data_IF_950745939151
#
_entry.id   IF_950745939151
#
_cell.length_a   1.000
_cell.length_b   1.000
_cell.length_c   1.000
_cell.angle_alpha   90.00
_cell.angle_beta   90.00
_cell.angle_gamma   90.00
#
_symmetry.space_group_name_H-M   'P 1'
#
loop_
_entity.id
_entity.type
_entity.pdbx_description
1 polymer ?
#
# COMPACT_ATOMS: atom_id res chain seq x y z
N UNK A 1 40.80 -38.28 31.56
CA UNK A 1 39.66 -37.74 32.29
C UNK A 1 39.82 -36.49 30.95
N UNK A 2 38.56 -36.75 29.68
CA UNK A 2 37.33 -35.92 29.44
C UNK A 2 38.09 -34.34 29.17
N UNK A 3 37.19 -33.52 27.89
CA UNK A 3 36.29 -34.05 26.95
C UNK A 3 36.82 -32.98 25.66
N UNK A 4 36.59 -33.83 24.50
CA UNK A 4 36.94 -32.33 23.21
C UNK A 4 35.83 -31.12 23.44
N UNK A 5 35.93 -30.18 22.74
CA UNK A 5 34.87 -29.41 21.80
C UNK A 5 36.01 -28.60 20.64
N UNK A 6 35.46 -28.44 19.62
CA UNK A 6 35.84 -28.47 18.32
C UNK A 6 34.62 -27.48 17.82
N UNK A 7 35.40 -25.86 17.05
CA UNK A 7 34.67 -25.41 16.17
C UNK A 7 33.73 -24.00 16.13
N UNK A 8 34.73 -23.10 15.32
CA UNK A 8 33.58 -22.43 14.27
C UNK A 8 33.51 -20.60 14.15
N UNK A 9 35.09 -19.92 14.29
CA UNK A 9 35.16 -19.26 14.14
C UNK A 9 34.56 -18.92 12.21
N UNK A 10 33.47 -18.24 11.90
CA UNK A 10 32.80 -17.94 11.06
C UNK A 10 32.41 -16.51 10.67
N UNK A 11 33.26 -15.62 10.43
CA UNK A 11 32.32 -14.20 10.17
C UNK A 11 31.21 -13.79 8.88
N UNK A 12 30.61 -13.89 9.37
CA UNK A 12 29.34 -13.32 8.40
C UNK A 12 29.56 -12.23 7.87
N UNK A 13 29.12 -11.63 6.40
CA UNK A 13 29.43 -10.74 5.67
C UNK A 13 28.17 -10.05 5.97
N UNK A 14 28.75 -8.54 6.70
CA UNK A 14 27.78 -7.19 6.81
C UNK A 14 27.17 -7.10 5.34
N UNK A 15 25.88 -7.47 5.20
CA UNK A 15 25.11 -6.49 4.59
C UNK A 15 24.58 -5.70 5.11
N UNK A 16 24.93 -4.37 4.36
CA UNK A 16 24.33 -2.94 4.88
C UNK A 16 23.90 -2.94 3.52
N UNK A 17 22.35 -3.25 3.64
CA UNK A 17 20.72 -3.09 3.23
C UNK A 17 20.30 -1.42 3.09
N UNK A 18 21.00 -0.79 2.62
CA UNK A 18 19.92 0.88 2.48
C UNK A 18 19.00 0.80 1.32
N UNK A 19 18.21 0.93 2.23
CA UNK A 19 17.13 1.00 1.29
C UNK A 19 16.52 2.90 1.67
N UNK A 20 15.57 3.25 0.31
CA UNK A 20 15.62 4.70 0.61
C UNK A 20 14.34 4.84 1.74
N UNK A 21 14.66 6.37 2.09
CA UNK A 21 13.03 6.87 2.79
C UNK A 21 11.87 6.86 1.83
N UNK A 22 10.76 6.36 2.58
CA UNK A 22 9.34 6.74 1.87
C UNK A 22 9.22 7.68 1.26
N UNK A 23 8.49 7.88 -0.01
CA UNK A 23 8.18 8.85 -0.33
C UNK A 23 6.65 9.27 0.25
N UNK A 24 6.59 10.68 0.49
CA UNK A 24 5.66 11.51 1.06
C UNK A 24 4.21 11.53 0.36
N UNK A 25 3.00 11.03 0.39
CA UNK A 25 2.20 11.25 -0.01
C UNK A 25 1.16 12.58 -0.28
N UNK A 26 1.90 13.49 -0.98
CA UNK A 26 1.29 14.96 -0.94
C UNK A 26 0.77 14.85 -2.04
N UNK A 27 -0.15 15.20 -2.74
CA UNK A 27 -1.34 15.37 -3.94
C UNK A 27 -0.99 16.70 -3.89
N UNK A 28 -0.73 17.47 -5.20
CA UNK A 28 -1.51 18.55 -5.84
C UNK A 28 -1.25 18.83 -7.27
N UNK A 29 -1.96 18.51 -7.91
CA UNK A 29 -2.05 18.81 -9.44
C UNK A 29 -3.00 19.48 -9.39
N UNK A 30 -3.04 21.22 -9.64
CA UNK A 30 -4.10 21.83 -9.79
C UNK A 30 -3.57 22.33 -11.93
N UNK A 31 -4.62 22.12 -12.62
CA UNK A 31 -4.71 22.36 -13.60
C UNK A 31 -5.11 23.76 -13.77
N UNK A 32 -4.42 24.46 -15.15
CA UNK A 32 -5.05 25.20 -15.57
C UNK A 32 -5.09 25.74 -17.55
N UNK A 33 -5.84 25.51 -18.25
CA UNK A 33 -6.07 25.46 -19.38
C UNK A 33 -5.50 27.05 -19.91
N UNK A 34 -4.54 26.90 -20.92
CA UNK A 34 -4.88 28.35 -21.70
C UNK A 34 -4.87 28.16 -23.05
N UNK A 35 -5.76 28.30 -23.75
CA UNK A 35 -6.10 28.87 -25.11
C UNK A 35 -5.33 29.56 -25.73
N UNK A 36 -4.80 29.52 -26.80
CA UNK A 36 -4.28 30.50 -27.95
C UNK A 36 -4.89 30.27 -29.54
N UNK A 37 -5.53 31.42 -30.47
CA UNK A 37 -6.00 31.41 -31.40
C UNK A 37 -4.62 31.76 -32.23
N UNK A 38 -4.52 31.07 -33.56
CA UNK A 38 -4.10 32.22 -34.57
C UNK A 38 -4.62 31.09 -35.81
N UNK A 39 -5.22 31.44 -36.73
CA UNK A 39 -5.42 32.82 -37.46
C UNK A 39 -4.80 32.80 -39.22
N UNK A 40 -6.12 32.67 -39.89
CA UNK A 40 -5.92 33.40 -41.39
C UNK A 40 -5.08 32.64 -42.76
N UNK A 41 -5.70 32.14 -43.64
CA UNK A 41 -5.62 32.89 -45.16
C UNK A 41 -6.39 31.39 -46.02
N UNK A 42 -7.11 32.21 -46.17
CA UNK A 42 -8.11 32.80 -47.73
C UNK A 42 -7.04 32.23 -49.06
N UNK A 43 -7.66 31.54 -49.42
CA UNK A 43 -8.32 32.14 -51.31
C UNK A 43 -9.25 30.91 -51.69
N UNK A 44 -10.29 32.43 -52.48
CA UNK A 44 -11.60 32.06 -52.77
C UNK A 44 -10.78 31.83 -54.36
N UNK A 45 -11.29 30.88 -55.36
CA UNK A 45 -11.58 31.03 -56.63
C UNK A 45 -12.81 29.94 -57.35
N UNK A 46 -13.28 31.87 -58.28
CA UNK A 46 -14.66 31.21 -58.55
C UNK A 46 -14.49 30.02 -59.87
N UNK A 47 -15.27 29.42 -60.08
CA UNK A 47 -15.23 28.56 -61.79
C UNK A 47 -16.51 28.37 -61.81
N UNK A 48 -17.56 28.82 -62.12
CA UNK A 48 -18.75 28.19 -63.39
C UNK A 48 -18.93 26.62 -63.36
N UNK A 49 -20.55 26.62 -63.56
CA UNK A 49 -21.39 25.66 -63.44
C UNK A 49 -21.38 24.99 -64.67
N UNK A 50 -20.98 23.32 -65.15
CA UNK A 50 -21.65 23.25 -66.70
C UNK A 50 -22.14 21.91 -66.02
N UNK A 51 -23.60 21.71 -67.12
CA UNK A 51 -24.44 20.80 -66.40
C UNK A 51 -23.69 20.17 -67.74
N UNK A 52 -23.31 18.45 -67.29
CA UNK A 52 -23.38 17.25 -67.77
C UNK A 52 -24.06 16.67 -67.39
N UNK A 53 -24.92 15.67 -67.58
CA UNK A 53 -25.57 14.30 -67.54
C UNK A 53 -25.14 13.25 -67.93
N UNK A 54 -24.93 12.39 -67.03
CA UNK A 54 -25.17 10.98 -67.17
C UNK A 54 -24.66 10.06 -66.17
N UNK A 55 -25.68 8.73 -65.70
CA UNK A 55 -25.51 7.36 -65.67
C UNK A 55 -24.89 7.37 -64.30
N UNK A 56 -25.91 7.13 -62.61
CA UNK A 56 -25.54 5.96 -62.07
C UNK A 56 -24.16 5.11 -62.40
N UNK A 57 -22.92 4.83 -61.93
CA UNK A 57 -22.62 4.10 -61.14
C UNK A 57 -22.58 3.66 -59.84
N UNK A 58 -23.08 2.71 -59.26
CA UNK A 58 -22.74 2.53 -58.28
C UNK A 58 -21.39 1.81 -57.81
N UNK A 59 -20.20 2.48 -57.38
CA UNK A 59 -18.83 1.85 -56.75
C UNK A 59 -19.25 1.26 -55.55
N UNK A 60 -19.33 0.13 -55.53
CA UNK A 60 -19.69 -0.56 -54.59
C UNK A 60 -17.80 -0.87 -53.34
N UNK A 61 -17.82 -0.03 -52.36
CA UNK A 61 -17.22 0.39 -51.20
C UNK A 61 -16.13 -1.15 -51.29
N UNK A 62 -15.38 -1.31 -51.31
CA UNK A 62 -14.47 -2.93 -50.96
C UNK A 62 -14.69 -2.78 -49.46
N UNK A 63 -15.02 -4.22 -49.25
CA UNK A 63 -15.29 -4.60 -47.58
C UNK A 63 -14.15 -3.54 -46.81
N UNK A 64 -14.44 -3.60 -45.42
CA UNK A 64 -13.42 -3.08 -44.38
C UNK A 64 -13.02 -3.97 -43.82
N UNK A 65 -11.56 -3.73 -44.35
CA UNK A 65 -10.35 -4.84 -43.76
C UNK A 65 -10.40 -4.89 -42.47
N UNK A 66 -11.31 -5.98 -41.78
CA UNK A 66 -11.19 -6.19 -40.43
C UNK A 66 -9.83 -5.81 -39.65
N UNK A 67 -9.87 -4.52 -39.10
CA UNK A 67 -8.33 -4.57 -38.04
C UNK A 67 -8.52 -5.71 -37.03
N UNK A 68 -7.19 -6.56 -37.61
CA UNK A 68 -6.91 -7.72 -36.77
C UNK A 68 -6.80 -6.89 -34.93
N UNK A 69 -8.15 -7.39 -34.43
CA UNK A 69 -7.75 -7.43 -33.04
C UNK A 69 -6.70 -7.31 -32.55
N UNK A 70 -5.88 -6.74 -32.00
CA UNK A 70 -4.84 -7.32 -31.08
C UNK A 70 -4.82 -8.15 -29.76
N UNK A 71 -4.44 -9.08 -29.75
CA UNK A 71 -4.50 -10.45 -28.75
C UNK A 71 -4.57 -10.10 -27.53
N UNK A 72 -3.85 -9.20 -26.93
CA UNK A 72 -4.42 -8.42 -25.66
C UNK A 72 -5.71 -7.84 -25.70
N UNK A 73 -6.73 -7.66 -26.28
CA UNK A 73 -7.95 -6.76 -26.17
C UNK A 73 -8.78 -7.90 -25.66
N UNK A 74 -8.69 -8.42 -26.12
CA UNK A 74 -10.02 -9.63 -25.22
C UNK A 74 -9.21 -10.56 -24.05
N UNK A 75 -8.11 -9.84 -23.49
CA UNK A 75 -7.24 -10.18 -22.26
C UNK A 75 -8.08 -9.46 -21.37
N UNK A 76 -7.82 -7.98 -21.73
CA UNK A 76 -7.51 -6.89 -20.69
C UNK A 76 -9.34 -6.54 -19.96
N UNK A 77 -9.40 -6.68 -18.64
CA UNK A 77 -10.57 -6.48 -18.09
C UNK A 77 -11.53 -5.43 -18.36
N UNK A 78 -13.14 -5.69 -18.46
CA UNK A 78 -13.77 -4.83 -19.09
C UNK A 78 -13.57 -3.34 -18.03
N UNK A 79 -14.07 -4.32 -16.63
CA UNK A 79 -14.12 -2.66 -15.55
C UNK A 79 -13.02 -1.76 -15.36
N UNK A 80 -11.33 -2.54 -15.20
CA UNK A 80 -10.24 -2.08 -14.40
C UNK A 80 -9.76 -1.54 -15.85
N UNK A 81 -9.91 -1.94 -17.06
CA UNK A 81 -9.04 -1.25 -18.34
C UNK A 81 -7.59 -2.17 -18.03
N UNK A 82 -7.40 -2.83 -16.74
CA UNK A 82 -6.11 -3.41 -16.85
C UNK A 82 -6.05 -5.08 -17.52
N UNK A 83 -4.81 -5.87 -17.11
CA UNK A 83 -4.68 -7.48 -17.24
C UNK A 83 -5.62 -7.85 -16.02
N UNK A 84 -6.35 -8.62 -15.58
CA UNK A 84 -6.64 -9.00 -14.43
C UNK A 84 -5.79 -9.64 -13.72
N UNK A 85 -5.17 -9.64 -12.89
CA UNK A 85 -4.55 -10.17 -11.31
C UNK A 85 -5.13 -11.69 -11.03
N UNK A 86 -6.21 -11.16 -10.50
CA UNK A 86 -6.95 -12.23 -10.24
C UNK A 86 -8.03 -12.58 -11.18
N UNK A 87 -8.25 -13.38 -12.31
CA UNK A 87 -9.49 -13.01 -13.13
C UNK A 87 -10.43 -14.48 -12.41
N UNK A 88 -11.52 -14.00 -12.78
CA UNK A 88 -12.64 -15.08 -12.72
C UNK A 88 -13.85 -14.70 -13.66
N UNK A 89 -14.34 -15.68 -14.33
CA UNK A 89 -15.35 -15.83 -15.10
C UNK A 89 -16.21 -16.00 -14.33
N UNK A 90 -17.67 -14.26 -14.58
CA UNK A 90 -19.19 -14.49 -14.10
C UNK A 90 -19.82 -14.84 -14.89
N UNK A 91 -20.94 -14.83 -14.94
CA UNK A 91 -21.72 -16.12 -15.46
C UNK A 91 -22.30 -15.74 -16.64
N UNK A 92 -21.95 -14.24 -16.89
CA UNK A 92 -21.85 -13.62 -18.48
C UNK A 92 -20.79 -14.03 -19.51
N UNK A 93 -20.37 -15.21 -18.73
CA UNK A 93 -19.36 -15.86 -19.76
C UNK A 93 -17.98 -15.00 -19.73
N UNK A 94 -17.53 -13.36 -19.24
CA UNK A 94 -17.00 -12.88 -18.75
C UNK A 94 -15.40 -12.79 -18.18
N UNK A 95 -14.12 -12.34 -18.29
CA UNK A 95 -13.81 -12.55 -17.34
C UNK A 95 -13.05 -10.71 -16.90
N UNK A 96 -13.12 -10.63 -15.63
CA UNK A 96 -13.04 -9.49 -14.64
C UNK A 96 -11.82 -10.40 -13.44
N UNK A 97 -10.89 -8.75 -13.17
CA UNK A 97 -10.57 -8.54 -12.38
C UNK A 97 -11.82 -8.88 -10.58
N UNK A 98 -11.20 -9.98 -10.07
CA UNK A 98 -11.93 -10.24 -8.99
C UNK A 98 -12.69 -8.95 -7.52
N UNK A 99 -11.77 -8.25 -7.44
CA UNK A 99 -12.19 -7.14 -7.52
C UNK A 99 -13.19 -6.14 -7.60
N UNK A 100 -13.19 -6.13 -8.80
CA UNK A 100 -13.76 -5.08 -9.39
C UNK A 100 -15.57 -5.74 -9.74
N UNK A 101 -15.08 -6.95 -10.15
CA UNK A 101 -16.53 -7.61 -10.03
C UNK A 101 -17.69 -8.18 -8.86
N UNK A 102 -16.75 -7.92 -7.88
CA UNK A 102 -16.93 -8.24 -6.47
C UNK A 102 -17.80 -6.85 -6.14
N UNK A 103 -17.23 -5.89 -6.21
CA UNK A 103 -17.26 -4.62 -5.66
C UNK A 103 -18.55 -3.99 -6.71
N UNK A 104 -18.91 -4.52 -7.85
CA UNK A 104 -19.41 -4.63 -8.86
C UNK A 104 -21.40 -4.94 -8.25
N UNK A 105 -21.36 -6.35 -7.62
CA UNK A 105 -22.32 -7.02 -7.32
C UNK A 105 -22.59 -6.30 -5.89
N UNK A 106 -21.88 -6.02 -5.39
CA UNK A 106 -21.89 -5.65 -3.61
C UNK A 106 -23.02 -4.18 -4.06
N UNK A 107 -22.60 -3.53 -5.21
CA UNK A 107 -23.01 -2.48 -5.49
C UNK A 107 -25.07 -2.62 -6.27
N UNK A 108 -25.10 -3.39 -6.54
CA UNK A 108 -26.44 -4.08 -7.23
C UNK A 108 -26.85 -5.07 -6.87
N UNK A 109 -27.36 -5.40 -5.39
CA UNK A 109 -28.05 -6.20 -4.80
C UNK A 109 -29.35 -6.62 -5.09
N UNK A 110 -29.80 -5.93 -6.31
CA UNK A 110 -31.76 -6.67 -6.60
C UNK A 110 -31.75 -6.34 -8.03
N UNK A 111 -30.98 -5.93 -8.59
CA UNK A 111 -31.01 -5.95 -10.08
C UNK A 111 -29.63 -6.31 -10.94
N UNK A 112 -29.01 -7.28 -10.70
CA UNK A 112 -27.46 -7.42 -10.75
C UNK A 112 -27.55 -7.71 -12.69
N UNK A 113 -26.89 -6.89 -13.38
CA UNK A 113 -26.54 -6.79 -14.44
C UNK A 113 -24.88 -7.08 -14.94
N UNK A 114 -25.05 -7.45 -15.59
CA UNK A 114 -23.38 -7.60 -16.82
C UNK A 114 -23.03 -6.30 -16.78
N UNK A 115 -22.04 -5.82 -16.32
CA UNK A 115 -20.97 -4.69 -16.85
C UNK A 115 -20.95 -4.41 -18.53
N UNK A 116 -21.43 -5.01 -19.12
CA UNK A 116 -20.50 -5.06 -20.23
C UNK A 116 -21.94 -5.17 -21.53
N UNK A 117 -22.33 -6.29 -21.10
CA UNK A 117 -24.08 -6.60 -21.85
C UNK A 117 -25.65 -6.00 -21.46
N UNK A 118 -25.45 -5.32 -20.08
CA UNK A 118 -26.39 -4.48 -19.25
C UNK A 118 -27.37 -5.62 -18.91
N UNK A 119 -27.26 -7.25 -19.15
CA UNK A 119 -28.21 -8.16 -19.30
C UNK A 119 -28.26 -8.75 -17.77
N UNK A 120 -29.19 -9.31 -17.22
CA UNK A 120 -29.04 -9.84 -16.12
C UNK A 120 -28.33 -11.12 -15.91
N UNK A 121 -27.65 -11.31 -14.81
CA UNK A 121 -26.82 -11.99 -14.25
C UNK A 121 -26.74 -12.72 -13.11
N UNK A 122 -26.55 -13.67 -12.40
CA UNK A 122 -25.99 -13.89 -10.89
C UNK A 122 -24.59 -13.90 -10.52
N UNK A 123 -24.28 -13.76 -9.63
CA UNK A 123 -23.34 -13.35 -8.74
C UNK A 123 -22.47 -14.62 -8.77
N UNK A 124 -22.32 -16.06 -9.38
CA UNK A 124 -21.29 -16.59 -9.14
C UNK A 124 -20.20 -16.49 -10.45
N UNK A 125 -18.83 -16.44 -9.19
CA UNK A 125 -17.57 -16.13 -9.72
C UNK A 125 -16.38 -17.92 -9.87
N UNK A 126 -16.01 -17.94 -11.51
CA UNK A 126 -15.37 -19.12 -11.58
C UNK A 126 -13.66 -18.46 -11.36
N UNK A 127 -12.96 -19.07 -10.84
CA UNK A 127 -11.45 -18.81 -10.97
C UNK A 127 -11.39 -19.61 -12.81
N UNK A 128 -10.56 -18.20 -13.25
CA UNK A 128 -10.02 -18.16 -14.77
C UNK A 128 -8.54 -18.51 -14.99
N UNK A 129 -8.19 -19.17 -14.17
CA UNK A 129 -6.69 -19.88 -14.05
C UNK A 129 -6.46 -19.41 -15.79
N UNK A 130 -6.80 -20.02 -16.37
CA UNK A 130 -6.00 -20.38 -18.06
C UNK A 130 -6.16 -19.13 -18.35
N UNK A 131 -6.95 -18.06 -18.19
CA UNK A 131 -6.74 -16.54 -18.36
C UNK A 131 -5.42 -15.89 -18.17
N UNK A 132 -5.43 -16.46 -16.26
CA UNK A 132 -4.22 -15.89 -15.82
C UNK A 132 -2.78 -16.05 -16.71
N UNK A 133 -2.78 -17.58 -16.48
CA UNK A 133 -1.65 -18.39 -17.50
C UNK A 133 -1.32 -17.66 -18.76
N UNK A 134 -2.21 -17.66 -19.63
CA UNK A 134 -2.20 -17.11 -20.71
C UNK A 134 -1.55 -15.73 -20.66
N UNK A 135 -1.64 -14.51 -19.78
CA UNK A 135 -1.54 -13.34 -19.77
C UNK A 135 -0.25 -13.53 -19.42
N UNK A 136 0.19 -14.31 -18.06
CA UNK A 136 1.61 -14.13 -18.08
C UNK A 136 2.44 -14.39 -19.04
N UNK A 137 2.37 -15.91 -19.58
CA UNK A 137 2.89 -16.41 -20.98
C UNK A 137 2.97 -15.43 -22.22
N UNK A 138 2.05 -14.55 -22.64
CA UNK A 138 2.21 -13.60 -23.67
C UNK A 138 2.79 -11.97 -23.20
N UNK A 139 2.72 -11.76 -21.66
CA UNK A 139 3.80 -10.42 -21.41
C UNK A 139 5.12 -11.62 -21.23
N UNK A 140 5.56 -12.38 -21.00
CA UNK A 140 6.81 -12.86 -20.91
C UNK A 140 7.33 -13.57 -22.48
N UNK A 141 6.64 -13.58 -23.19
CA UNK A 141 6.86 -13.83 -24.35
C UNK A 141 7.10 -12.15 -25.06
N UNK A 142 7.13 -10.87 -24.68
CA UNK A 142 6.76 -9.85 -25.17
C UNK A 142 5.67 -9.30 -26.14
N UNK A 143 4.42 -9.99 -26.59
CA UNK A 143 3.97 -10.45 -27.25
C UNK A 143 2.78 -8.96 -26.64
N UNK A 144 2.55 -9.04 -25.44
CA UNK A 144 2.20 -8.18 -24.81
C UNK A 144 3.21 -6.71 -24.05
N UNK A 145 3.38 -5.66 -24.63
CA UNK A 145 4.44 -4.95 -24.29
C UNK A 145 3.50 -3.38 -23.48
N UNK A 146 4.42 -2.57 -23.33
CA UNK A 146 3.68 -0.98 -22.92
C UNK A 146 3.21 -1.12 -21.16
N UNK A 147 2.33 0.01 -21.16
CA UNK A 147 1.87 -0.23 -19.69
C UNK A 147 1.30 -1.20 -19.14
N UNK A 148 0.52 -1.84 -20.17
CA UNK A 148 -0.50 -3.11 -20.07
C UNK A 148 1.03 -4.33 -19.18
N UNK A 149 1.94 -4.38 -19.57
CA UNK A 149 2.88 -5.44 -19.38
C UNK A 149 3.80 -4.87 -18.45
N UNK A 150 4.00 -3.74 -17.93
CA UNK A 150 4.53 -2.68 -16.86
C UNK A 150 3.62 -2.29 -15.30
N UNK A 151 2.26 -2.75 -15.45
CA UNK A 151 1.31 -2.78 -14.43
C UNK A 151 1.23 -4.17 -14.19
N UNK A 152 1.38 -5.11 -15.03
CA UNK A 152 1.52 -6.81 -14.76
C UNK A 152 2.79 -6.93 -13.77
N UNK A 153 3.63 -6.50 -14.18
CA UNK A 153 5.29 -6.90 -13.70
C UNK A 153 4.98 -6.16 -12.43
N UNK A 154 4.98 -5.13 -12.39
CA UNK A 154 4.57 -4.67 -11.10
C UNK A 154 3.82 -5.48 -10.21
N UNK A 155 2.73 -5.84 -10.28
CA UNK A 155 1.75 -6.71 -9.29
C UNK A 155 2.39 -8.32 -9.42
N UNK A 156 3.40 -8.73 -10.24
CA UNK A 156 4.04 -9.82 -9.76
C UNK A 156 5.64 -9.70 -9.19
N UNK A 157 5.92 -8.05 -9.18
CA UNK A 157 7.28 -8.20 -8.26
C UNK A 157 6.53 -7.80 -6.80
N UNK A 158 5.88 -7.25 -6.72
CA UNK A 158 4.88 -6.92 -5.00
C UNK A 158 4.29 -8.44 -4.66
N UNK A 159 3.96 -9.68 -5.76
CA UNK A 159 3.79 -10.58 -5.15
C UNK A 159 4.92 -11.46 -4.65
N UNK A 160 6.32 -11.08 -5.69
CA UNK A 160 7.19 -11.76 -5.18
C UNK A 160 7.90 -10.93 -3.46
N UNK A 161 8.01 -10.12 -3.44
CA UNK A 161 8.34 -8.86 -2.29
C UNK A 161 7.64 -9.22 -0.94
N UNK A 162 6.25 -9.54 -1.27
CA UNK A 162 5.17 -10.21 -0.27
C UNK A 162 5.59 -11.56 0.11
N UNK A 163 5.86 -12.65 -0.19
CA UNK A 163 6.82 -13.80 -0.36
C UNK A 163 7.46 -14.04 0.33
N UNK A 164 8.77 -13.39 -0.48
CA UNK A 164 9.94 -12.91 0.67
C UNK A 164 10.21 -12.53 2.25
N UNK A 165 9.21 -11.27 1.73
CA UNK A 165 9.28 -10.89 3.41
C UNK A 165 8.11 -12.00 4.13
N UNK A 166 6.97 -12.79 4.07
CA UNK A 166 6.57 -13.84 4.42
C UNK A 166 7.60 -14.87 4.95
N UNK A 167 8.30 -15.49 4.01
CA UNK A 167 9.35 -16.49 4.27
C UNK A 167 10.50 -16.33 5.14
N UNK A 168 10.98 -14.67 5.21
CA UNK A 168 11.80 -14.24 6.60
C UNK A 168 11.03 -13.96 7.58
N UNK A 169 10.22 -13.91 7.47
CA UNK A 169 9.04 -13.70 8.60
C UNK A 169 9.23 -14.84 9.68
N UNK A 170 9.01 -16.17 8.65
CA UNK A 170 8.36 -17.72 8.83
C UNK A 170 9.70 -18.14 9.31
N UNK A 171 10.87 -17.93 8.79
CA UNK A 171 12.10 -18.28 9.88
C UNK A 171 12.73 -17.75 10.54
N UNK A 172 11.75 -17.02 11.84
CA UNK A 172 12.49 -16.57 13.10
C UNK A 172 12.51 -15.10 12.69
N UNK A 173 12.86 -14.50 11.72
CA UNK A 173 13.22 -12.81 11.78
C UNK A 173 12.39 -11.74 12.29
N UNK A 174 12.25 -11.31 13.87
CA UNK A 174 11.44 -10.36 14.44
C UNK A 174 11.05 -9.09 13.62
N UNK A 175 12.46 -8.73 12.58
CA UNK A 175 12.21 -7.68 12.12
C UNK A 175 11.34 -8.14 10.58
N UNK A 176 11.19 -8.72 10.15
CA UNK A 176 10.35 -9.19 9.31
C UNK A 176 9.39 -9.35 9.49
N UNK A 177 9.08 -9.63 10.61
CA UNK A 177 7.34 -10.33 11.25
C UNK A 177 7.24 -8.96 11.88
N UNK A 178 7.89 -7.81 12.56
CA UNK A 178 7.40 -6.40 12.43
C UNK A 178 7.02 -5.86 11.28
N UNK A 179 7.72 -6.34 10.01
CA UNK A 179 7.52 -5.27 8.86
C UNK A 179 6.27 -5.69 8.27
N UNK A 180 6.03 -7.36 8.22
CA UNK A 180 4.42 -7.80 7.63
C UNK A 180 3.78 -7.31 8.73
N UNK A 181 3.60 -7.48 9.61
CA UNK A 181 2.22 -6.38 10.74
C UNK A 181 1.82 -5.21 10.25
N UNK A 182 3.21 -4.23 9.52
CA UNK A 182 3.02 -2.88 9.16
C UNK A 182 1.87 -3.50 7.64
N UNK A 183 2.65 -3.88 7.22
CA UNK A 183 2.24 -4.30 5.44
C UNK A 183 0.87 -4.81 5.83
N UNK A 184 -0.02 -5.89 6.49
CA UNK A 184 -1.31 -6.04 6.99
C UNK A 184 -1.74 -4.95 7.83
N UNK A 185 -1.13 -4.18 8.73
CA UNK A 185 -1.80 -2.67 9.03
C UNK A 185 -2.49 -1.84 8.45
N UNK A 186 -1.33 -1.72 6.72
CA UNK A 186 -1.87 -0.53 5.99
C UNK A 186 -2.38 -1.01 4.71
N UNK A 187 -2.00 -2.14 4.28
CA UNK A 187 -2.56 -2.78 3.20
C UNK A 187 -2.11 -2.53 1.74
N UNK A 188 -0.46 -2.40 2.02
CA UNK A 188 0.37 -2.06 0.83
C UNK A 188 1.34 -3.51 0.23
N UNK A 189 1.62 -2.80 -0.93
CA UNK A 189 2.62 -3.82 -1.41
C UNK A 189 1.88 -5.38 -1.78
N UNK A 190 1.18 -5.26 -2.41
CA UNK A 190 0.16 -6.38 -2.19
C UNK A 190 -0.41 -7.49 -0.96
N UNK A 191 -0.43 -6.94 0.44
CA UNK A 191 -1.03 -6.81 1.50
C UNK A 191 -2.31 -6.76 1.44
N UNK A 192 -3.35 -7.49 1.51
CA UNK A 192 -4.81 -7.03 1.81
C UNK A 192 -4.54 -6.37 3.24
N UNK A 193 -5.81 -5.68 3.39
CA UNK A 193 -5.29 -4.68 5.27
C UNK A 193 -6.60 -5.46 6.01
N UNK A 194 -5.70 -5.85 7.27
CA UNK A 194 -5.90 -6.59 7.71
C UNK A 194 -5.38 -6.38 9.44
N UNK A 195 -5.74 -5.00 9.89
CA UNK A 195 -5.65 -5.15 11.74
C UNK A 195 -5.26 -6.71 12.47
N UNK A 196 -6.01 -7.39 12.50
CA UNK A 196 -6.00 -8.65 13.16
C UNK A 196 -4.74 -9.37 12.83
N UNK A 197 -4.65 -9.56 11.68
CA UNK A 197 -3.73 -10.46 11.04
C UNK A 197 -2.22 -9.31 11.80
N UNK A 198 -2.34 -8.25 11.24
CA UNK A 198 -1.01 -7.38 11.92
C UNK A 198 -0.56 -7.29 13.26
N UNK A 199 -1.83 -7.34 14.29
CA UNK A 199 -1.51 -7.60 15.24
C UNK A 199 -0.99 -8.48 16.14
N UNK A 200 -1.39 -10.35 15.46
CA UNK A 200 -0.75 -11.28 15.34
C UNK A 200 0.75 -11.44 14.93
N UNK A 201 1.13 -10.82 13.86
CA UNK A 201 2.30 -10.21 13.84
C UNK A 201 3.33 -9.59 14.34
N UNK A 202 2.79 -8.81 15.32
CA UNK A 202 3.74 -7.97 16.20
C UNK A 202 3.61 -8.53 17.19
N UNK A 203 3.13 -9.44 18.06
CA UNK A 203 2.60 -10.41 18.66
C UNK A 203 4.22 -11.62 18.38
N UNK A 204 3.91 -12.61 17.18
CA UNK A 204 5.33 -13.22 16.93
C UNK A 204 6.60 -12.06 16.83
N UNK A 205 6.61 -10.77 16.24
CA UNK A 205 7.86 -10.31 16.54
C UNK A 205 8.44 -9.70 18.20
N UNK A 206 7.41 -9.74 18.59
CA UNK A 206 7.93 -9.50 20.25
C UNK A 206 8.30 -10.76 20.78
N UNK A 207 7.69 -11.77 20.71
CA UNK A 207 8.30 -13.42 21.02
C UNK A 207 9.60 -13.52 20.75
N UNK A 208 9.88 -13.02 19.72
CA UNK A 208 11.44 -13.17 18.75
C UNK A 208 12.26 -12.30 19.25
N UNK A 209 12.07 -11.76 20.75
CA UNK A 209 12.75 -10.30 21.12
C UNK A 209 12.77 -9.42 20.28
N UNK A 210 11.63 -8.62 19.55
CA UNK A 210 11.45 -7.42 18.68
C UNK A 210 11.01 -6.66 19.21
N UNK A 211 11.82 -5.19 19.45
CA UNK A 211 11.52 -4.14 20.58
C UNK A 211 10.33 -3.62 19.84
N UNK A 212 10.62 -3.32 18.65
CA UNK A 212 9.47 -2.43 17.62
C UNK A 212 7.48 -3.24 17.68
N UNK A 213 8.26 -4.52 17.63
CA UNK A 213 6.89 -5.66 17.58
C UNK A 213 6.26 -4.92 18.91
N UNK A 214 6.82 -5.11 19.45
CA UNK A 214 6.82 -5.27 21.14
C UNK A 214 6.05 -3.65 21.28
N UNK A 215 6.80 -2.58 20.90
CA UNK A 215 5.83 -1.56 21.13
C UNK A 215 4.33 -1.51 20.24
N UNK A 216 4.24 -2.02 19.10
CA UNK A 216 2.42 -2.38 18.26
C UNK A 216 2.19 -2.72 19.00
N UNK A 217 2.62 -4.39 19.74
CA UNK A 217 1.38 -4.92 20.72
C UNK A 217 1.10 -3.77 21.50
N UNK A 218 1.76 -2.98 22.16
CA UNK A 218 1.20 -2.45 23.41
C UNK A 218 0.53 -0.84 22.86
N UNK A 219 0.97 -0.38 21.64
CA UNK A 219 -0.17 0.26 20.84
C UNK A 219 -1.37 -0.33 20.28
N UNK A 220 -1.54 -1.40 19.64
CA UNK A 220 -2.56 -2.16 19.33
C UNK A 220 -3.85 -2.34 20.52
N UNK A 221 -3.45 -2.51 21.66
CA UNK A 221 -4.41 -2.65 22.87
C UNK A 221 -5.02 -1.50 23.59
N UNK A 222 -3.86 -0.07 23.11
CA UNK A 222 -4.29 0.99 23.30
C UNK A 222 -5.24 0.90 22.70
N UNK A 223 -5.03 1.53 21.41
CA UNK A 223 -6.37 1.86 20.35
C UNK A 223 -6.97 1.36 19.91
N UNK A 224 -6.93 -0.12 20.00
CA UNK A 224 -8.12 -1.17 20.20
C UNK A 224 -7.46 -1.53 18.60
N UNK A 225 -6.83 -1.78 17.81
CA UNK A 225 -6.04 -2.11 16.63
C UNK A 225 -6.16 -3.67 16.38
N UNK A 226 -7.50 -3.81 15.97
CA UNK A 226 -6.66 -5.94 15.98
C UNK A 226 -7.12 -6.24 17.14
N UNK A 227 -7.31 -5.84 18.54
CA UNK A 227 -7.42 -6.56 19.80
C UNK A 227 -8.18 -5.65 20.48
N UNK A 228 -9.26 -6.07 21.39
CA UNK A 228 -9.78 -5.64 22.05
C UNK A 228 -9.32 -4.32 23.00
N UNK A 229 -9.32 -3.37 23.19
CA UNK A 229 -9.02 -1.95 24.04
C UNK A 229 -8.72 -2.52 25.53
N UNK A 230 -7.40 -2.33 25.62
CA UNK A 230 -7.06 -2.63 27.04
C UNK A 230 -5.87 -1.85 27.49
N UNK A 231 -6.00 -0.92 28.54
CA UNK A 231 -5.02 0.11 29.17
C UNK A 231 -3.91 -0.74 29.92
N UNK A 232 -4.21 -1.48 30.91
CA UNK A 232 -3.17 -1.71 31.65
C UNK A 232 -2.38 -2.54 30.73
N UNK A 233 -2.72 -3.75 30.08
CA UNK A 233 -1.27 -4.52 29.12
C UNK A 233 -0.67 -3.32 27.93
N UNK A 234 -1.69 -2.23 27.31
CA UNK A 234 -1.13 -1.67 26.41
C UNK A 234 0.33 -0.33 26.83
N UNK A 235 -0.22 -0.15 28.29
CA UNK A 235 0.63 0.64 28.80
C UNK A 235 1.89 -0.47 29.41
N UNK A 236 1.69 -1.44 29.97
CA UNK A 236 3.06 -2.08 30.52
C UNK A 236 3.97 -2.41 28.97
N UNK A 237 3.58 -2.74 27.95
CA UNK A 237 4.08 -3.56 26.84
C UNK A 237 4.80 -1.62 26.56
N UNK A 238 3.73 -0.68 26.19
CA UNK A 238 4.56 0.03 26.23
C UNK A 238 5.75 1.06 26.54
N UNK A 239 5.68 1.08 28.22
CA UNK A 239 6.94 1.21 28.99
C UNK A 239 7.94 -0.16 28.84
N UNK A 240 7.87 -0.88 28.68
CA UNK A 240 8.98 -1.66 28.68
C UNK A 240 9.54 -1.42 27.43
N UNK A 241 8.85 -1.59 26.13
CA UNK A 241 9.87 -1.29 24.98
C UNK A 241 10.41 0.15 24.72
N UNK A 242 9.77 1.04 25.53
CA UNK A 242 10.30 2.97 26.01
C UNK A 242 11.66 2.08 27.05
N UNK A 243 11.81 1.45 27.95
CA UNK A 243 12.72 0.95 28.78
C UNK A 243 13.91 0.57 28.05
N UNK A 244 13.31 -0.62 27.18
CA UNK A 244 14.51 -0.97 25.68
C UNK A 244 14.96 -0.02 24.99
N UNK A 245 14.76 1.13 24.70
CA UNK A 245 15.01 2.15 23.79
C UNK A 245 14.18 2.31 22.27
N UNK A 246 13.11 1.56 22.67
CA UNK A 246 12.12 2.14 21.24
C UNK A 246 12.07 3.80 21.44
N UNK A 247 11.96 4.42 20.29
CA UNK A 247 11.70 5.84 20.16
C UNK A 247 10.15 6.03 19.97
N UNK A 248 9.66 5.13 19.36
CA UNK A 248 7.96 5.54 19.25
C UNK A 248 7.15 4.62 20.59
N UNK A 249 7.70 3.90 21.30
CA UNK A 249 7.16 3.72 22.67
C UNK A 249 7.29 4.94 23.26
N UNK A 250 8.97 5.70 23.10
CA UNK A 250 8.82 6.82 24.15
C UNK A 250 7.95 7.99 24.19
N UNK A 251 7.97 8.04 22.67
CA UNK A 251 7.08 9.27 22.02
C UNK A 251 5.46 8.83 22.48
N UNK A 252 4.77 7.42 22.29
CA UNK A 252 3.95 7.55 22.76
C UNK A 252 3.40 7.10 24.20
N UNK A 253 4.42 7.49 25.45
CA UNK A 253 4.23 7.42 26.36
C UNK A 253 4.34 8.83 26.57
N UNK A 254 5.07 9.96 26.58
CA UNK A 254 5.56 11.39 26.34
C UNK A 254 3.81 12.00 25.96
N UNK A 255 3.02 11.94 24.88
CA UNK A 255 1.96 12.12 24.32
C UNK A 255 0.74 11.49 25.11
N UNK A 256 1.08 10.25 25.94
CA UNK A 256 0.09 9.92 26.63
C UNK A 256 0.52 10.86 28.20
N UNK A 257 0.98 11.40 28.72
CA UNK A 257 1.52 12.14 29.92
C UNK A 257 1.31 13.66 29.31
N UNK A 258 1.30 14.06 28.24
CA UNK A 258 1.14 15.42 28.34
C UNK A 258 -0.60 15.38 27.99
N UNK A 259 -1.26 14.53 27.51
CA UNK A 259 -2.40 14.71 27.67
C UNK A 259 -3.75 14.32 28.60
N UNK A 260 -2.64 13.61 29.59
CA UNK A 260 -3.44 12.15 30.93
C UNK A 260 -4.64 11.28 30.36
N UNK A 261 -3.29 10.59 29.51
CA UNK A 261 -4.49 9.05 29.11
C UNK A 261 -4.30 7.75 29.16
N UNK A 262 -5.40 7.00 29.10
CA UNK A 262 -5.00 5.44 29.23
C UNK A 262 -4.72 5.26 31.09
N UNK A 263 -5.43 6.16 31.45
CA UNK A 263 -5.28 6.30 33.22
C UNK A 263 -4.13 6.92 33.66
N UNK A 264 -3.19 7.39 33.15
CA UNK A 264 -2.45 8.55 33.32
C UNK A 264 -2.83 10.47 33.77
N UNK A 265 -2.17 10.53 34.97
CA UNK A 265 -2.62 11.96 35.29
C UNK A 265 -1.63 12.45 34.10
N UNK A 266 -1.97 14.00 33.98
CA UNK A 266 -1.39 14.89 33.14
C UNK A 266 0.41 15.22 34.26
N UNK A 267 1.34 15.13 33.52
CA UNK A 267 2.38 15.00 33.92
C UNK A 267 3.40 15.50 33.15
N UNK A 268 3.67 16.82 32.74
CA UNK A 268 4.50 17.65 32.37
C UNK A 268 5.88 17.23 31.96
N UNK A 269 6.87 16.83 33.32
CA UNK A 269 7.73 16.60 33.28
C UNK A 269 8.66 15.20 32.51
N UNK A 270 7.83 14.03 33.25
CA UNK A 270 7.42 13.21 32.65
C UNK A 270 7.21 12.97 31.15
N UNK A 271 6.58 13.77 30.63
CA UNK A 271 6.46 13.95 29.15
C UNK A 271 7.27 14.38 28.46
N UNK A 272 8.11 15.35 29.05
CA UNK A 272 9.41 16.28 28.51
C UNK A 272 10.15 15.18 28.31
N UNK A 273 10.45 13.91 29.54
CA UNK A 273 11.84 13.28 29.61
C UNK A 273 11.40 12.33 28.31
N UNK A 274 10.16 11.34 28.27
CA UNK A 274 10.10 10.91 27.21
C UNK A 274 9.86 11.08 25.58
N UNK A 275 9.75 12.55 25.42
CA UNK A 275 9.98 13.49 24.64
C UNK A 275 11.23 13.36 24.01
N UNK A 276 12.15 13.92 24.70
CA UNK A 276 13.15 14.06 24.75
C UNK A 276 14.22 12.74 24.66
N UNK A 277 13.69 11.43 25.07
CA UNK A 277 14.42 10.24 25.38
C UNK A 277 13.85 9.80 23.55
N UNK A 278 12.84 9.62 22.85
CA UNK A 278 12.61 9.44 22.10
C UNK A 278 13.19 9.95 20.94
N UNK A 279 13.84 11.24 20.40
CA UNK A 279 14.21 11.91 19.64
C UNK A 279 15.93 11.63 19.53
N UNK A 280 16.34 11.31 20.96
CA UNK A 280 18.08 11.68 21.44
C UNK A 280 18.46 10.05 21.36
N UNK A 281 17.67 9.34 22.21
CA UNK A 281 18.69 8.49 23.04
C UNK A 281 18.13 6.79 22.93
N UNK A 282 17.59 6.70 21.56
CA UNK A 282 16.68 5.40 21.56
C UNK A 282 17.25 4.66 20.25
N UNK A 283 17.91 3.52 20.42
CA UNK A 283 18.30 2.19 19.90
C UNK A 283 17.42 1.81 18.67
N UNK A 284 16.58 1.83 18.76
CA UNK A 284 15.44 1.05 18.22
C UNK A 284 14.53 2.39 17.73
N UNK A 285 14.69 2.50 16.35
CA UNK A 285 14.25 3.89 15.40
C UNK A 285 13.14 3.46 14.74
N UNK A 286 11.85 3.72 14.56
CA UNK A 286 10.80 3.55 14.02
C UNK A 286 9.62 4.15 14.08
N UNK A 287 10.16 5.62 14.53
CA UNK A 287 9.23 6.85 14.81
C UNK A 287 9.23 7.30 13.30
N UNK A 288 8.15 7.61 12.41
CA UNK A 288 7.89 8.39 11.48
C UNK A 288 8.35 10.03 11.27
N UNK A 289 8.92 10.38 10.25
CA UNK A 289 9.29 11.72 10.11
C UNK A 289 7.95 12.61 10.43
N UNK A 290 7.19 12.65 10.56
CA UNK A 290 5.95 13.24 10.95
C UNK A 290 5.51 12.97 11.98
N UNK A 291 5.80 11.97 12.86
CA UNK A 291 5.72 12.01 14.35
C UNK A 291 7.14 12.69 15.46
N UNK A 292 8.40 12.39 14.33
CA UNK A 292 9.11 13.42 15.12
C UNK A 292 8.94 14.81 15.21
N UNK A 293 8.07 15.41 13.68
CA UNK A 293 8.39 16.83 14.10
C UNK A 293 7.03 17.61 15.37
N UNK A 294 6.17 15.89 14.87
CA UNK A 294 5.34 16.39 16.39
C UNK A 294 5.44 16.57 17.59
N UNK A 295 6.23 15.57 17.91
CA UNK A 295 7.36 15.17 19.19
C UNK A 295 8.11 16.52 19.72
N UNK A 296 8.53 17.30 18.25
CA UNK A 296 9.44 18.35 18.98
C UNK A 296 8.55 19.17 19.00
N UNK A 297 7.65 19.57 18.10
CA UNK A 297 6.58 20.14 18.55
C UNK A 297 6.11 20.53 20.17
N UNK A 298 5.67 19.55 20.21
CA UNK A 298 4.86 18.90 21.68
C UNK A 298 6.14 19.56 22.69
N UNK A 299 7.15 18.81 22.76
CA UNK A 299 8.59 19.18 23.52
C UNK A 299 8.80 20.58 23.46
N UNK A 300 8.80 21.49 22.33
CA UNK A 300 9.07 23.15 22.26
C UNK A 300 7.69 23.33 23.17
N UNK A 301 6.68 23.22 22.96
CA UNK A 301 5.24 23.87 23.62
C UNK A 301 5.16 23.71 25.17
N UNK A 302 6.10 22.23 25.40
CA UNK A 302 5.77 22.35 26.91
C UNK A 302 7.16 22.74 27.75
N UNK A 303 8.34 22.27 26.89
CA UNK A 303 9.36 23.18 27.53
C UNK A 303 9.02 24.92 27.59
N UNK A 304 8.48 25.66 26.95
CA UNK A 304 7.43 27.33 27.15
C UNK A 304 6.71 27.61 28.00
N UNK A 305 5.95 25.99 28.63
CA UNK A 305 5.29 26.24 29.68
C UNK A 305 6.28 25.94 30.72
N UNK A 306 7.03 25.48 30.95
CA UNK A 306 7.35 25.92 32.30
C UNK A 306 8.67 26.66 32.80
N UNK A 307 8.25 27.20 33.77
CA UNK A 307 9.31 28.57 33.95
C UNK A 307 10.59 28.05 34.67
N UNK A 308 11.20 28.67 34.45
CA UNK A 308 13.07 28.19 34.17
C UNK A 308 13.38 28.41 36.26
N UNK A 309 11.86 28.40 37.36
CA UNK A 309 12.41 28.66 38.75
C UNK A 309 12.48 27.95 39.64
N UNK A 310 12.77 26.31 38.69
CA UNK A 310 13.30 25.55 39.91
C UNK A 310 14.41 25.18 39.66
N UNK A 311 15.34 25.90 39.23
CA UNK A 311 17.00 25.16 39.14
C UNK A 311 17.80 26.28 39.48
N UNK A 312 17.14 26.54 41.03
CA UNK A 312 18.22 26.61 42.40
C UNK A 312 17.61 26.38 43.22
N UNK A 313 18.22 25.86 44.25
CA UNK A 313 17.99 25.45 45.57
C UNK A 313 18.91 24.22 45.85
#
# INVERSE_FOLDING_TARGET
>A
MSKSETNADTMSPGFHIFWPRCPDSSSRYSGTLSSSRKGRNSRQRVSRSFHLSNNHVEETQPPSKRLKKSPAGDLICPISRELPWDPVTAEDGRVYERECIEKHIKNHPRDLKSPVTNLKMGEKLLPAIQHRNTIETLVESGVIDGDLADNWNEKVEQKKKMEELLKWAGSGNGNAMFLAGIKYRDGEEGFKKDKKLAFQWYKKAQEAGNVKGKAMVGWCYLDGAGVTKQQSPGLFHLTDAASQGSDFAAYKLGIAFAKGKYGLNVDKMESIRWLEKSLRYCRHKHLTAVAKTKAQQKLDELKASVPASSATS
#
